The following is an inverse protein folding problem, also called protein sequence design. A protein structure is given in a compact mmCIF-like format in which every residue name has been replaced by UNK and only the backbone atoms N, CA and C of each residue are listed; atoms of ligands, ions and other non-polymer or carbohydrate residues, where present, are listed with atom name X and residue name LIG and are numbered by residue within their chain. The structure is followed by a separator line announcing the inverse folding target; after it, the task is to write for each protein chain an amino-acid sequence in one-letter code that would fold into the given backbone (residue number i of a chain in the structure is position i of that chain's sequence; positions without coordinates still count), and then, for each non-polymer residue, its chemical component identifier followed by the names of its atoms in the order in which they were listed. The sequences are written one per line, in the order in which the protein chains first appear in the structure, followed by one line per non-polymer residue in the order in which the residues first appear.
data_IF_436027927125
#
_entry.id   IF_436027927125
#
_cell.length_a   1.000
_cell.length_b   1.000
_cell.length_c   1.000
_cell.angle_alpha   90.00
_cell.angle_beta   90.00
_cell.angle_gamma   90.00
#
_symmetry.space_group_name_H-M   'P 1'
#
loop_
_entity.id
_entity.type
_entity.pdbx_description
1 polymer ?
#
# COMPACT_ATOMS: atom_id res chain seq x y z
N UNK A 1 25.75 -48.51 30.90
CA UNK A 1 26.32 -48.00 30.28
C UNK A 1 25.63 -49.09 28.84
N UNK A 2 24.77 -48.20 28.04
CA UNK A 2 23.89 -48.26 26.84
C UNK A 2 23.97 -47.59 25.88
N UNK A 3 24.47 -48.01 24.83
CA UNK A 3 24.97 -47.09 23.62
C UNK A 3 24.37 -48.05 22.47
N UNK A 4 24.30 -47.38 20.87
CA UNK A 4 23.42 -47.86 19.23
C UNK A 4 21.80 -47.50 19.85
N UNK A 5 21.68 -46.67 18.65
CA UNK A 5 21.96 -45.93 17.68
C UNK A 5 21.03 -45.21 17.21
N UNK A 6 21.73 -43.80 16.79
CA UNK A 6 20.56 -42.59 16.60
C UNK A 6 20.14 -43.14 15.14
N UNK A 7 19.03 -42.82 14.51
CA UNK A 7 18.42 -43.03 13.73
C UNK A 7 19.04 -41.92 12.22
N UNK A 8 19.09 -42.72 11.05
CA UNK A 8 19.52 -42.43 10.06
C UNK A 8 18.62 -41.94 8.90
N UNK A 9 18.01 -40.62 8.64
CA UNK A 9 16.87 -39.92 7.92
C UNK A 9 17.54 -40.69 6.33
N UNK A 10 16.92 -41.38 5.92
CA UNK A 10 17.06 -41.76 3.87
C UNK A 10 16.83 -40.54 3.44
N UNK A 11 17.69 -39.61 2.40
CA UNK A 11 17.13 -38.76 1.89
C UNK A 11 16.87 -39.25 0.42
N UNK A 12 15.56 -39.19 0.16
CA UNK A 12 14.95 -39.74 -1.46
C UNK A 12 15.58 -39.04 -2.28
N UNK A 13 16.40 -39.22 -3.50
CA UNK A 13 16.92 -37.98 -4.77
C UNK A 13 15.50 -37.95 -5.59
N UNK A 14 15.02 -37.27 -5.02
CA UNK A 14 13.74 -36.78 -5.89
C UNK A 14 14.03 -36.55 -7.53
N UNK A 15 14.02 -37.08 -8.62
CA UNK A 15 14.19 -36.74 -9.89
C UNK A 15 14.38 -34.85 -10.46
N UNK A 16 15.08 -34.48 -10.27
CA UNK A 16 15.32 -33.62 -11.06
C UNK A 16 14.45 -33.02 -12.69
N UNK A 17 13.50 -32.04 -12.69
CA UNK A 17 12.30 -32.20 -13.09
C UNK A 17 12.99 -30.96 -14.33
N UNK A 18 13.89 -31.16 -15.41
CA UNK A 18 14.39 -30.14 -16.78
C UNK A 18 13.68 -29.39 -16.95
N UNK A 19 12.90 -28.83 -16.37
CA UNK A 19 11.68 -27.78 -17.27
C UNK A 19 12.10 -27.01 -18.11
N UNK A 20 12.65 -27.66 -19.11
CA UNK A 20 12.52 -26.41 -20.43
C UNK A 20 11.32 -26.32 -21.49
N UNK A 21 10.58 -25.16 -21.90
CA UNK A 21 10.73 -24.08 -21.72
C UNK A 21 9.23 -23.07 -22.13
N UNK A 22 9.08 -22.38 -21.27
CA UNK A 22 7.95 -21.65 -21.91
C UNK A 22 8.06 -20.00 -22.98
N UNK A 23 9.51 -20.52 -22.91
CA UNK A 23 10.00 -19.18 -23.63
C UNK A 23 9.39 -19.37 -25.20
N UNK A 24 9.56 -20.07 -25.62
CA UNK A 24 9.39 -20.57 -27.05
C UNK A 24 7.46 -20.98 -27.74
N UNK A 25 7.15 -21.11 -26.84
CA UNK A 25 5.92 -21.75 -26.77
C UNK A 25 4.84 -20.09 -26.87
N UNK A 26 5.10 -19.10 -26.27
CA UNK A 26 4.41 -18.01 -26.07
C UNK A 26 4.87 -17.12 -27.89
N UNK A 27 6.24 -17.40 -28.26
CA UNK A 27 6.52 -16.64 -29.38
C UNK A 27 5.70 -17.76 -30.61
N UNK A 28 5.79 -18.91 -30.41
CA UNK A 28 4.80 -19.45 -31.71
C UNK A 28 3.70 -19.39 -31.37
N UNK A 29 3.10 -19.13 -30.56
CA UNK A 29 1.62 -18.81 -30.26
C UNK A 29 1.36 -17.08 -31.15
N UNK A 30 2.15 -16.13 -30.79
CA UNK A 30 2.23 -14.56 -30.88
C UNK A 30 2.22 -14.76 -32.51
N UNK A 31 3.19 -15.71 -33.35
CA UNK A 31 3.23 -15.90 -34.58
C UNK A 31 2.08 -16.28 -35.58
N UNK A 32 1.57 -17.71 -34.77
CA UNK A 32 0.17 -18.14 -35.00
C UNK A 32 -1.10 -17.23 -34.98
N UNK A 33 -0.88 -16.46 -33.78
CA UNK A 33 -1.92 -15.25 -33.36
C UNK A 33 -2.26 -14.65 -34.46
N UNK A 34 -0.49 -14.02 -34.96
CA UNK A 34 -0.51 -12.93 -36.66
C UNK A 34 -1.16 -13.03 -37.62
N UNK A 35 -0.60 -14.66 -38.02
CA UNK A 35 -1.10 -15.33 -39.15
C UNK A 35 -2.50 -15.42 -39.52
N UNK A 36 -3.26 -16.23 -38.28
CA UNK A 36 -4.59 -16.34 -38.08
C UNK A 36 -5.19 -15.22 -38.12
N UNK A 37 -5.04 -14.29 -37.12
CA UNK A 37 -6.06 -12.85 -37.03
C UNK A 37 -5.51 -11.95 -38.24
N UNK A 38 -4.26 -11.69 -38.58
CA UNK A 38 -4.18 -9.98 -39.57
C UNK A 38 -4.38 -10.71 -41.04
N UNK A 39 -3.53 -11.88 -41.82
CA UNK A 39 -3.75 -12.05 -43.09
C UNK A 39 -5.36 -12.73 -43.73
N UNK A 40 -6.65 -13.24 -42.76
CA UNK A 40 -7.36 -13.00 -43.44
C UNK A 40 -8.26 -11.64 -43.16
N UNK A 41 -8.45 -11.24 -42.24
CA UNK A 41 -8.86 -9.98 -42.18
C UNK A 41 -8.36 -8.22 -43.29
N UNK A 42 -6.97 -8.70 -43.29
CA UNK A 42 -6.39 -7.84 -44.49
C UNK A 42 -6.46 -8.48 -46.05
N UNK A 43 -7.05 -9.54 -45.81
CA UNK A 43 -7.07 -10.39 -47.17
C UNK A 43 -8.88 -10.09 -47.51
N UNK A 44 -9.23 -9.74 -46.86
CA UNK A 44 -11.18 -9.53 -46.81
C UNK A 44 -11.27 -7.89 -46.80
N UNK A 45 -10.28 -7.03 -46.39
CA UNK A 45 -10.35 -5.77 -46.47
C UNK A 45 -9.91 -5.43 -48.24
N UNK A 46 -9.23 -6.21 -48.57
CA UNK A 46 -8.55 -5.91 -49.80
C UNK A 46 -9.44 -6.55 -51.12
N UNK A 47 -9.38 -7.50 -50.74
CA UNK A 47 -10.73 -8.24 -51.77
C UNK A 47 -12.22 -8.09 -51.98
N UNK A 48 -12.86 -8.05 -51.36
CA UNK A 48 -14.39 -7.72 -50.82
C UNK A 48 -14.18 -6.24 -52.25
N UNK A 49 -14.00 -5.23 -51.70
CA UNK A 49 -14.29 -3.99 -52.72
C UNK A 49 -13.26 -4.21 -54.19
N UNK A 50 -12.72 -5.52 -54.26
CA UNK A 50 -12.04 -5.57 -55.31
C UNK A 50 -13.03 -6.11 -55.98
N UNK A 51 -13.80 -7.42 -55.72
CA UNK A 51 -14.70 -8.34 -55.93
C UNK A 51 -16.63 -7.13 -56.12
N UNK A 52 -16.39 -6.29 -55.27
CA UNK A 52 -17.80 -5.52 -55.77
C UNK A 52 -17.37 -4.35 -56.75
N UNK A 53 -15.96 -3.59 -56.82
CA UNK A 53 -16.37 -3.21 -57.98
C UNK A 53 -16.32 -4.02 -59.19
N UNK A 54 -15.81 -5.29 -59.32
CA UNK A 54 -15.77 -6.57 -60.78
C UNK A 54 -17.11 -6.58 -61.07
N UNK A 55 -18.01 -6.59 -59.74
CA UNK A 55 -19.46 -6.92 -60.32
C UNK A 55 -20.47 -6.24 -60.88
N UNK A 56 -20.29 -4.74 -60.02
CA UNK A 56 -20.83 -3.38 -60.35
C UNK A 56 -20.75 -2.55 -61.99
N UNK A 57 -19.19 -3.18 -62.42
CA UNK A 57 -18.76 -3.02 -63.98
C UNK A 57 -19.52 -3.95 -64.65
N UNK A 58 -19.39 -5.54 -64.10
CA UNK A 58 -19.90 -6.62 -64.87
C UNK A 58 -22.06 -6.18 -65.33
N UNK A 59 -21.95 -5.71 -64.05
CA UNK A 59 -23.49 -5.16 -63.81
C UNK A 59 -23.95 -4.04 -65.16
N UNK A 60 -23.16 -2.98 -65.02
CA UNK A 60 -23.68 -2.10 -65.90
C UNK A 60 -23.45 -2.57 -67.67
N UNK A 61 -22.26 -3.54 -67.65
CA UNK A 61 -21.63 -4.07 -69.04
C UNK A 61 -23.50 -4.83 -69.79
N UNK A 62 -23.80 -5.65 -68.87
CA UNK A 62 -25.20 -6.38 -68.96
C UNK A 62 -26.40 -5.38 -69.36
N UNK A 63 -26.05 -4.36 -68.49
CA UNK A 63 -27.01 -3.23 -68.96
C UNK A 63 -27.46 -2.69 -70.02
N UNK A 64 -25.97 -2.67 -70.93
CA UNK A 64 -26.00 -2.55 -72.36
C UNK A 64 -25.17 -1.08 -72.40
N UNK A 65 -24.77 -0.33 -71.34
CA UNK A 65 -24.01 0.68 -70.61
C UNK A 65 -22.72 1.45 -71.05
N UNK A 66 -22.31 0.09 -71.65
CA UNK A 66 -20.74 0.15 -72.28
C UNK A 66 -20.23 -0.46 -73.35
N UNK A 67 -19.94 0.46 -74.08
CA UNK A 67 -19.12 -0.62 -75.42
C UNK A 67 -18.15 -1.61 -75.67
N UNK A 68 -17.29 -1.49 -74.35
CA UNK A 68 -16.18 -1.86 -74.35
C UNK A 68 -16.40 -3.11 -72.76
N UNK A 69 -15.70 -4.44 -73.19
CA UNK A 69 -15.52 -5.19 -72.02
C UNK A 69 -14.57 -4.97 -70.64
N UNK A 70 -14.88 -4.27 -69.63
CA UNK A 70 -14.20 -3.11 -68.77
C UNK A 70 -13.14 -4.02 -67.87
N UNK A 71 -12.11 -4.06 -68.65
CA UNK A 71 -10.95 -3.67 -67.85
C UNK A 71 -10.39 -2.56 -67.72
N UNK A 72 -10.86 -2.24 -66.79
CA UNK A 72 -10.09 -0.53 -66.76
C UNK A 72 -8.71 -0.69 -66.46
N UNK A 73 -7.60 -0.46 -67.02
CA UNK A 73 -6.20 -0.43 -67.31
C UNK A 73 -6.13 0.54 -66.24
N UNK A 74 -6.78 1.37 -65.54
CA UNK A 74 -6.37 2.14 -64.11
C UNK A 74 -6.97 1.27 -62.83
N UNK A 75 -7.53 0.24 -62.82
CA UNK A 75 -8.19 -0.56 -62.27
C UNK A 75 -7.01 -1.58 -61.52
N UNK A 76 -6.60 -1.83 -63.05
CA UNK A 76 -5.59 -3.05 -62.81
C UNK A 76 -4.47 -2.64 -62.40
N UNK A 77 -4.00 -1.17 -62.84
CA UNK A 77 -2.76 -0.10 -62.11
C UNK A 77 -2.88 0.02 -60.82
N UNK A 78 -4.46 0.49 -60.67
CA UNK A 78 -4.52 0.71 -58.94
C UNK A 78 -4.16 -0.40 -58.17
N UNK A 79 -4.34 -1.77 -58.79
CA UNK A 79 -4.83 -3.22 -57.57
C UNK A 79 -3.25 -3.27 -57.44
N UNK A 80 -2.67 -3.27 -59.00
CA UNK A 80 -0.69 -3.65 -58.64
C UNK A 80 -0.10 -2.86 -58.31
N UNK A 81 -0.22 -1.36 -57.67
CA UNK A 81 0.23 -0.26 -56.55
C UNK A 81 -0.30 -0.84 -55.56
N UNK A 82 -1.28 -1.13 -54.89
CA UNK A 82 -1.46 -1.22 -53.87
C UNK A 82 -0.89 -2.28 -53.43
N UNK A 83 -1.08 -3.73 -54.24
CA UNK A 83 -0.26 -4.94 -53.87
C UNK A 83 1.18 -4.70 -54.05
N UNK A 84 2.01 -3.87 -54.44
CA UNK A 84 3.28 -3.48 -54.49
C UNK A 84 3.64 -2.38 -53.43
N UNK A 85 2.84 -1.72 -52.69
CA UNK A 85 3.09 -1.25 -51.52
C UNK A 85 2.75 -2.54 -50.32
N UNK A 86 1.93 -2.54 -50.34
CA UNK A 86 1.87 -4.26 -49.21
C UNK A 86 3.19 -5.01 -49.22
N UNK A 87 2.92 -5.75 -50.33
CA UNK A 87 4.39 -6.39 -50.20
C UNK A 87 5.86 -5.22 -49.85
N UNK A 88 5.97 -4.25 -50.08
CA UNK A 88 7.19 -3.48 -49.31
C UNK A 88 6.97 -3.07 -48.55
N UNK A 89 5.66 -2.14 -47.25
CA UNK A 89 5.44 -2.92 -46.27
C UNK A 89 6.00 -3.77 -45.34
N UNK A 90 5.21 -5.29 -45.83
CA UNK A 90 5.86 -6.04 -45.50
C UNK A 90 7.19 -6.43 -45.40
N UNK A 91 7.87 -6.22 -46.54
CA UNK A 91 9.73 -6.49 -46.54
C UNK A 91 10.03 -5.24 -45.42
N UNK A 92 9.86 -4.06 -45.63
CA UNK A 92 10.43 -2.91 -44.47
C UNK A 92 10.09 -3.79 -43.03
N UNK A 93 9.06 -4.10 -42.92
CA UNK A 93 9.00 -4.72 -41.60
C UNK A 93 10.06 -5.98 -41.15
N UNK A 94 9.94 -6.57 -41.89
CA UNK A 94 10.87 -8.08 -41.66
C UNK A 94 12.42 -7.36 -41.73
N UNK A 95 13.00 -6.40 -42.66
CA UNK A 95 14.08 -5.93 -42.60
C UNK A 95 14.00 -5.18 -41.59
N UNK A 96 13.33 -4.13 -41.32
CA UNK A 96 13.65 -3.24 -39.99
C UNK A 96 13.39 -4.30 -38.30
N UNK A 97 12.87 -5.53 -38.30
CA UNK A 97 12.81 -6.18 -37.20
C UNK A 97 14.67 -6.95 -37.86
N UNK A 98 14.81 -7.05 -38.79
CA UNK A 98 16.40 -8.07 -38.87
C UNK A 98 17.46 -6.66 -38.94
N UNK A 99 17.23 -5.63 -38.87
CA UNK A 99 18.43 -4.37 -38.00
C UNK A 99 18.04 -3.67 -37.06
N UNK A 100 17.14 -3.93 -36.22
CA UNK A 100 16.85 -3.31 -34.97
C UNK A 100 18.31 -3.44 -34.08
N UNK A 101 18.96 -3.02 -33.89
CA UNK A 101 20.17 -2.93 -33.22
C UNK A 101 19.91 -3.83 -32.19
N UNK A 102 20.87 -4.94 -32.00
CA UNK A 102 20.86 -6.03 -31.29
C UNK A 102 21.41 -5.92 -30.28
N UNK A 103 20.93 -4.83 -29.11
CA UNK A 103 21.16 -4.80 -27.74
C UNK A 103 21.91 -5.38 -26.86
N UNK A 104 23.19 -5.76 -26.97
CA UNK A 104 24.15 -7.04 -26.03
C UNK A 104 23.25 -7.08 -24.88
N UNK A 105 22.68 -8.52 -24.94
CA UNK A 105 21.99 -8.72 -24.02
C UNK A 105 22.98 -9.20 -22.88
N UNK A 106 23.06 -7.76 -22.02
CA UNK A 106 23.54 -7.70 -20.67
C UNK A 106 23.93 -8.97 -19.98
N UNK A 107 25.12 -9.21 -20.01
CA UNK A 107 25.04 -11.19 -19.17
C UNK A 107 24.07 -11.41 -18.06
N UNK A 108 23.42 -11.86 -18.41
CA UNK A 108 21.89 -11.94 -17.36
C UNK A 108 23.17 -12.18 -16.25
N UNK A 109 22.53 -10.87 -15.19
CA UNK A 109 23.33 -10.82 -13.91
C UNK A 109 23.03 -12.61 -13.19
N UNK A 110 24.66 -12.53 -12.85
CA UNK A 110 24.63 -13.87 -12.46
C UNK A 110 23.70 -14.19 -11.57
N UNK A 111 22.90 -15.53 -11.61
CA UNK A 111 21.74 -15.57 -10.96
C UNK A 111 21.76 -15.57 -9.62
N UNK A 112 21.21 -13.93 -8.54
CA UNK A 112 21.62 -14.06 -6.84
C UNK A 112 21.82 -15.13 -6.63
N UNK A 113 23.44 -14.85 -6.30
CA UNK A 113 24.01 -16.21 -4.96
C UNK A 113 22.67 -16.94 -4.03
N UNK A 114 22.28 -18.14 -4.16
CA UNK A 114 20.82 -18.14 -3.38
C UNK A 114 20.65 -17.43 -1.83
N UNK A 115 19.83 -17.02 -1.79
CA UNK A 115 19.96 -16.24 -0.13
C UNK A 115 20.33 -16.76 1.13
N UNK A 116 21.37 -16.40 1.24
CA UNK A 116 22.39 -16.79 2.63
C UNK A 116 21.11 -17.59 3.53
N UNK A 117 21.13 -18.55 3.70
CA UNK A 117 20.48 -19.17 4.40
C UNK A 117 19.80 -18.39 6.21
N UNK A 118 18.24 -17.99 5.99
CA UNK A 118 18.31 -16.37 7.21
C UNK A 118 18.97 -16.69 8.38
N UNK A 119 20.03 -16.24 9.20
CA UNK A 119 20.21 -16.52 10.32
C UNK A 119 19.10 -16.37 11.20
N UNK A 120 18.77 -17.69 11.64
CA UNK A 120 17.58 -17.44 12.74
C UNK A 120 18.15 -17.39 13.78
N UNK A 121 17.68 -16.39 14.66
CA UNK A 121 18.36 -16.07 16.03
C UNK A 121 16.92 -16.65 17.15
N UNK A 122 17.66 -17.26 18.15
CA UNK A 122 16.97 -17.62 19.88
C UNK A 122 15.93 -16.08 20.25
N UNK A 123 14.54 -16.46 20.23
CA UNK A 123 14.08 -15.49 20.62
C UNK A 123 13.70 -15.58 22.00
N UNK A 124 14.56 -14.49 22.91
CA UNK A 124 14.54 -14.69 24.28
C UNK A 124 12.73 -14.39 25.34
N UNK A 125 13.05 -15.23 26.48
CA UNK A 125 11.54 -14.96 27.02
C UNK A 125 11.88 -13.19 27.40
N UNK A 126 10.81 -12.66 27.30
CA UNK A 126 10.17 -11.31 27.80
C UNK A 126 8.72 -11.93 28.74
N UNK A 127 8.11 -12.81 28.96
CA UNK A 127 7.03 -12.75 30.06
C UNK A 127 7.16 -12.43 31.08
N UNK A 128 6.52 -11.26 31.62
CA UNK A 128 6.68 -11.05 33.21
C UNK A 128 7.57 -9.74 33.24
N UNK A 129 8.08 -9.18 31.66
CA UNK A 129 9.19 -8.10 32.01
C UNK A 129 8.00 -7.00 32.34
N UNK A 130 8.00 -5.63 31.97
CA UNK A 130 7.29 -4.40 31.32
C UNK A 130 7.58 -4.19 29.97
N UNK A 131 7.08 -3.98 28.84
CA UNK A 131 6.80 -3.47 27.95
C UNK A 131 8.34 -3.10 27.65
N UNK A 132 8.94 -1.86 28.24
CA UNK A 132 10.14 -1.36 27.67
C UNK A 132 11.27 -2.19 27.83
N UNK A 133 10.94 -3.15 29.03
CA UNK A 133 12.19 -4.16 29.25
C UNK A 133 12.32 -5.34 28.08
N UNK A 134 10.70 -5.49 27.79
CA UNK A 134 10.89 -6.57 26.85
C UNK A 134 11.61 -5.94 25.49
N UNK A 135 11.08 -5.25 25.42
CA UNK A 135 11.79 -4.14 23.63
C UNK A 135 13.15 -4.37 23.53
N UNK A 136 13.68 -3.66 25.10
CA UNK A 136 15.12 -3.39 24.96
C UNK A 136 16.25 -4.99 25.14
N UNK A 137 15.25 -5.82 25.84
CA UNK A 137 15.88 -7.20 25.70
C UNK A 137 15.48 -7.77 23.95
N UNK A 138 14.61 -7.85 23.57
CA UNK A 138 14.24 -8.13 22.58
C UNK A 138 15.69 -7.25 21.53
N UNK A 139 15.37 -6.11 21.25
CA UNK A 139 16.76 -5.12 20.26
C UNK A 139 17.95 -5.86 20.65
N UNK A 140 18.57 -5.74 22.24
CA UNK A 140 19.31 -7.01 22.34
C UNK A 140 19.73 -7.99 22.07
N UNK A 141 18.91 -8.83 21.56
CA UNK A 141 18.94 -10.21 20.79
C UNK A 141 18.78 -9.93 19.54
N UNK A 142 18.58 -9.11 18.92
CA UNK A 142 18.49 -8.32 17.14
C UNK A 142 17.42 -8.46 16.58
N UNK A 143 16.30 -8.67 17.96
CA UNK A 143 14.60 -8.37 16.65
C UNK A 143 14.22 -6.95 16.87
N UNK A 144 14.41 -6.46 15.39
CA UNK A 144 13.88 -5.00 15.22
C UNK A 144 12.38 -4.47 15.27
N UNK A 145 11.62 -5.80 14.98
CA UNK A 145 10.08 -5.95 14.88
C UNK A 145 9.22 -6.02 16.34
N UNK A 146 9.15 -5.40 16.97
CA UNK A 146 8.18 -5.49 18.01
C UNK A 146 6.90 -5.16 18.06
N UNK A 147 5.82 -5.94 17.83
CA UNK A 147 4.49 -5.64 17.86
C UNK A 147 3.30 -5.19 18.61
N UNK A 148 3.09 -4.78 19.42
CA UNK A 148 2.18 -5.07 20.42
C UNK A 148 0.58 -5.32 19.89
N UNK A 149 0.43 -7.18 20.51
CA UNK A 149 -0.63 -7.52 20.19
C UNK A 149 -1.95 -7.36 20.94
N UNK A 150 -2.94 -7.66 20.37
CA UNK A 150 -4.37 -7.81 21.48
C UNK A 150 -4.04 -7.65 23.22
N UNK A 151 -4.28 -6.79 24.07
CA UNK A 151 -4.73 -7.10 25.32
C UNK A 151 -4.95 -7.84 25.95
N UNK A 152 -4.20 -9.31 26.75
CA UNK A 152 -5.07 -10.43 27.44
C UNK A 152 -5.80 -10.00 28.49
N UNK A 153 -6.45 -8.93 28.77
CA UNK A 153 -7.55 -8.61 29.89
C UNK A 153 -6.74 -8.27 30.88
N UNK A 154 -7.33 -7.92 31.85
CA UNK A 154 -6.60 -7.88 33.16
C UNK A 154 -6.32 -9.00 33.99
N UNK A 155 -4.98 -9.46 33.91
CA UNK A 155 -4.43 -10.64 34.97
C UNK A 155 -4.17 -10.59 36.63
N UNK A 156 -5.24 -11.34 37.50
CA UNK A 156 -5.35 -11.35 38.91
C UNK A 156 -3.39 -11.37 38.92
N UNK A 157 -3.12 -10.61 40.09
CA UNK A 157 -1.60 -10.39 40.43
C UNK A 157 -0.68 -9.74 39.73
N UNK A 158 -1.14 -9.57 37.78
CA UNK A 158 0.36 -8.80 36.67
C UNK A 158 -0.08 -7.21 36.97
N UNK A 159 1.04 -6.46 37.02
CA UNK A 159 0.75 -4.97 36.79
C UNK A 159 0.18 -4.14 35.16
N UNK A 160 -0.90 -3.78 35.10
CA UNK A 160 -0.90 -3.07 33.98
C UNK A 160 0.57 -2.92 32.91
N UNK A 161 0.23 -2.77 31.66
CA UNK A 161 1.87 -2.95 30.74
C UNK A 161 2.80 -4.05 31.11
N UNK A 162 2.17 -5.41 31.87
CA UNK A 162 3.47 -6.42 31.98
C UNK A 162 3.06 -7.64 30.97
N UNK A 163 3.66 -7.53 30.43
CA UNK A 163 3.83 -9.04 28.99
C UNK A 163 3.23 -10.23 29.97
N UNK A 164 2.18 -10.78 29.18
CA UNK A 164 1.64 -11.92 29.39
C UNK A 164 1.34 -13.14 28.33
N UNK A 165 2.09 -12.46 27.28
CA UNK A 165 2.38 -13.40 26.16
C UNK A 165 3.25 -13.08 25.43
N UNK A 166 3.50 -13.85 24.97
CA UNK A 166 4.67 -13.36 23.12
C UNK A 166 4.68 -14.51 22.37
N UNK A 167 4.72 -14.49 20.92
CA UNK A 167 4.02 -14.95 19.82
C UNK A 167 5.45 -14.86 18.72
N UNK A 168 6.57 -15.15 18.58
CA UNK A 168 6.78 -16.54 18.74
C UNK A 168 7.08 -16.54 20.19
N UNK A 169 6.61 -18.12 20.51
CA UNK A 169 7.26 -18.20 21.99
C UNK A 169 8.08 -18.31 22.37
N UNK A 170 9.12 -18.31 23.96
CA UNK A 170 10.16 -18.63 24.40
C UNK A 170 11.13 -19.30 23.75
N UNK A 171 12.41 -19.32 23.29
CA UNK A 171 13.38 -19.89 22.91
C UNK A 171 12.94 -20.54 21.21
N UNK A 172 12.02 -19.82 20.76
CA UNK A 172 11.79 -19.93 19.16
C UNK A 172 13.01 -19.40 18.75
N UNK A 173 12.89 -20.35 17.03
CA UNK A 173 13.91 -19.39 15.86
C UNK A 173 13.18 -18.67 15.16
N UNK A 174 13.40 -17.54 14.80
CA UNK A 174 13.02 -16.43 14.01
C UNK A 174 14.25 -15.82 13.70
N UNK A 175 13.69 -15.01 12.93
CA UNK A 175 14.73 -14.11 11.74
C UNK A 175 14.48 -12.49 12.98
N UNK A 176 15.54 -11.68 12.62
CA UNK A 176 15.90 -10.58 13.59
C UNK A 176 15.07 -9.17 12.90
N UNK A 177 14.47 -9.64 11.54
CA UNK A 177 13.51 -9.17 10.89
C UNK A 177 11.99 -9.32 11.13
N UNK A 178 11.36 -10.86 11.63
CA UNK A 178 10.27 -11.33 11.95
C UNK A 178 10.01 -10.51 13.20
N UNK A 179 8.14 -10.38 13.21
CA UNK A 179 7.77 -9.26 14.25
C UNK A 179 7.38 -10.84 14.57
N UNK A 180 8.09 -10.08 16.61
CA UNK A 180 7.75 -10.66 17.57
C UNK A 180 6.59 -9.51 18.45
N UNK A 181 5.48 -10.69 18.34
CA UNK A 181 4.23 -9.78 19.23
C UNK A 181 4.05 -10.01 20.49
N UNK A 182 3.75 -9.10 21.40
CA UNK A 182 3.57 -9.17 22.55
C UNK A 182 2.21 -8.95 22.91
N UNK A 183 1.57 -9.74 24.25
CA UNK A 183 0.69 -9.12 24.83
C UNK A 183 0.53 -8.76 26.43
N UNK A 184 0.00 -7.75 26.70
CA UNK A 184 -0.20 -7.22 27.63
C UNK A 184 -1.04 -7.50 28.85
N UNK A 185 -0.90 -7.39 30.16
CA UNK A 185 -2.32 -7.52 31.09
C UNK A 185 -2.53 -5.83 31.01
N UNK A 186 -4.04 -5.67 30.51
CA UNK A 186 -4.83 -4.50 30.58
C UNK A 186 -4.82 -4.12 32.18
N UNK A 187 -5.26 -2.88 32.88
CA UNK A 187 -5.09 -2.12 33.81
C UNK A 187 -6.35 -2.85 34.34
N UNK A 188 -6.45 -3.54 35.84
CA UNK A 188 -7.58 -4.06 36.31
C UNK A 188 -8.75 -2.47 36.45
N UNK A 189 -10.16 -3.15 36.29
CA UNK A 189 -11.31 -2.23 35.56
C UNK A 189 -11.01 -1.22 37.24
N UNK A 190 -11.26 -0.27 37.16
CA UNK A 190 -11.32 1.07 37.98
C UNK A 190 -13.13 0.63 38.56
N UNK A 191 -12.99 0.31 40.00
CA UNK A 191 -14.43 -0.17 40.48
C UNK A 191 -15.14 1.26 40.02
N UNK A 192 -16.66 1.48 40.02
CA UNK A 192 -17.34 2.90 39.84
C UNK A 192 -16.75 3.73 41.17
N UNK A 193 -16.40 4.94 40.83
CA UNK A 193 -16.13 5.85 42.09
C UNK A 193 -17.81 5.75 43.05
N UNK A 194 -17.52 5.23 43.97
CA UNK A 194 -18.69 5.65 45.10
C UNK A 194 -19.57 6.86 44.89
N UNK A 195 -20.26 6.07 44.66
CA UNK A 195 -22.12 7.52 44.36
C UNK A 195 -21.81 7.91 45.84
N UNK A 196 -21.45 9.44 46.05
CA UNK A 196 -21.65 10.28 47.04
C UNK A 196 -22.97 10.11 47.01
N UNK A 197 -23.76 9.61 47.31
CA UNK A 197 -25.28 10.42 47.23
C UNK A 197 -25.28 11.72 48.20
N UNK A 198 -25.88 12.62 48.13
CA UNK A 198 -26.01 14.15 48.48
C UNK A 198 -26.74 14.00 50.03
N UNK A 199 -25.77 13.49 51.13
CA UNK A 199 -26.96 13.22 52.28
C UNK A 199 -26.63 15.13 52.64
N UNK A 200 -28.57 15.17 52.92
CA UNK A 200 -29.09 16.56 53.52
C UNK A 200 -27.85 17.39 54.42
N UNK A 201 -27.45 18.48 54.44
CA UNK A 201 -26.84 19.31 55.41
C UNK A 201 -27.87 19.77 55.92
N UNK A 202 -27.58 19.43 57.49
CA UNK A 202 -28.52 20.20 58.41
C UNK A 202 -28.05 21.88 57.99
N UNK A 203 -29.62 22.52 58.17
CA UNK A 203 -29.22 24.06 57.82
C UNK A 203 -29.38 24.92 59.16
N UNK A 204 -28.17 25.01 58.95
CA UNK A 204 -27.29 26.50 60.54
C UNK A 204 -27.91 27.67 59.85
N UNK A 205 -29.13 28.00 60.56
CA UNK A 205 -29.24 29.65 60.69
C UNK A 205 -28.87 30.59 60.86
N UNK A 206 -28.29 31.88 60.69
CA UNK A 206 -27.55 32.63 60.98
C UNK A 206 -27.92 33.97 60.36
N UNK A 207 -27.66 34.70 61.28
CA UNK A 207 -28.86 36.06 61.33
C UNK A 207 -27.79 37.18 60.45
N UNK A 208 -28.52 38.21 59.82
CA UNK A 208 -27.89 39.01 59.13
C UNK A 208 -27.44 40.19 59.49
N UNK A 209 -26.53 40.37 58.45
CA UNK A 209 -25.59 41.93 58.46
C UNK A 209 -25.56 42.64 57.52
N UNK A 210 -26.03 44.11 57.34
CA UNK A 210 -26.53 44.93 56.27
C UNK A 210 -25.17 45.31 56.11
N UNK A 211 -24.96 45.87 54.83
CA UNK A 211 -23.77 47.24 54.21
C UNK A 211 -24.26 47.51 52.47
N UNK A 212 -23.67 48.44 51.84
CA UNK A 212 -25.39 49.32 51.24
C UNK A 212 -24.89 49.26 49.55
N UNK A 213 -26.61 50.02 49.26
CA UNK A 213 -27.27 50.21 47.81
C UNK A 213 -25.34 51.00 47.13
N UNK A 214 -24.83 50.88 46.20
CA UNK A 214 -24.75 51.58 45.07
C UNK A 214 -25.40 51.13 43.95
N UNK A 215 -25.95 52.26 43.00
CA UNK A 215 -26.51 52.10 41.77
C UNK A 215 -25.71 52.97 41.22
N UNK A 216 -25.40 52.36 40.12
CA UNK A 216 -24.15 52.96 39.01
C UNK A 216 -24.80 52.60 37.65
N UNK A 217 -25.58 53.58 37.03
CA UNK A 217 -26.62 53.90 35.61
C UNK A 217 -25.51 54.48 34.89
N UNK A 218 -24.90 53.42 33.92
CA UNK A 218 -24.10 54.10 32.82
C UNK A 218 -24.95 52.82 31.68
N UNK A 219 -25.36 54.01 30.61
CA UNK A 219 -26.32 53.46 29.52
C UNK A 219 -25.80 54.10 28.44
N UNK A 220 -24.73 53.28 27.74
CA UNK A 220 -24.61 53.29 26.79
C UNK A 220 -23.21 52.13 26.39
N UNK A 221 -23.35 50.33 26.15
CA UNK A 221 -22.91 49.87 25.39
C UNK A 221 -24.10 49.08 24.63
N UNK A 222 -23.96 48.76 23.41
CA UNK A 222 -24.51 47.89 22.13
C UNK A 222 -24.15 46.44 22.86
N UNK A 223 -26.14 45.81 22.81
CA UNK A 223 -26.24 44.50 23.26
C UNK A 223 -26.11 43.58 21.95
N UNK A 224 -24.79 42.68 21.94
CA UNK A 224 -24.81 41.70 21.04
C UNK A 224 -24.53 39.75 21.63
N UNK A 225 -25.88 38.82 21.26
CA UNK A 225 -25.56 37.82 22.79
C UNK A 225 -24.12 36.81 22.56
N UNK A 226 -24.02 36.37 23.55
CA UNK A 226 -23.25 34.66 23.36
C UNK A 226 -23.91 33.48 22.56
N UNK A 227 -23.76 32.87 22.24
CA UNK A 227 -24.16 31.73 21.19
C UNK A 227 -23.15 30.89 21.47
N UNK A 228 -23.60 29.26 21.13
CA UNK A 228 -23.81 28.25 22.21
C UNK A 228 -22.12 27.82 22.09
N UNK A 229 -21.80 27.20 23.18
CA UNK A 229 -20.31 26.39 23.11
C UNK A 229 -20.52 25.08 22.59
N UNK A 230 -19.84 24.57 21.89
CA UNK A 230 -19.55 23.08 21.54
C UNK A 230 -19.43 22.20 22.26
N UNK A 231 -19.31 20.68 22.39
CA UNK A 231 -18.91 20.23 22.61
C UNK A 231 -18.09 19.67 22.51
N UNK A 232 -16.80 18.78 22.77
CA UNK A 232 -15.92 18.22 21.87
C UNK A 232 -15.14 17.58 23.02
N UNK A 233 -15.28 15.81 22.79
CA UNK A 233 -14.76 14.91 23.09
C UNK A 233 -12.91 14.70 22.94
N UNK A 234 -12.64 13.95 24.56
CA UNK A 234 -11.36 12.70 24.25
C UNK A 234 -10.09 13.31 24.46
N UNK A 235 -9.08 13.45 24.30
CA UNK A 235 -7.48 13.72 23.81
C UNK A 235 -6.99 13.46 24.46
N UNK A 236 -6.00 12.45 25.75
CA UNK A 236 -5.01 12.07 26.34
C UNK A 236 -3.98 12.27 25.18
N UNK A 237 -2.93 13.40 24.99
CA UNK A 237 -1.57 13.50 25.02
C UNK A 237 -0.82 13.15 25.70
N UNK A 238 -0.56 11.73 26.08
CA UNK A 238 0.79 11.00 26.57
C UNK A 238 2.18 11.83 25.92
N UNK A 239 2.54 12.30 26.70
CA UNK A 239 4.46 12.82 26.45
C UNK A 239 5.29 12.26 25.96
N UNK A 240 4.97 11.43 25.00
CA UNK A 240 6.18 10.68 24.51
C UNK A 240 7.41 11.69 23.85
N UNK A 241 8.39 12.16 25.17
CA UNK A 241 9.63 12.90 24.90
C UNK A 241 10.75 11.67 24.00
N UNK A 242 10.41 11.69 23.01
CA UNK A 242 11.80 10.98 22.01
C UNK A 242 12.56 12.68 21.24
N UNK A 243 13.95 12.10 21.78
CA UNK A 243 15.02 13.37 21.35
C UNK A 243 14.74 14.09 20.63
N UNK A 244 14.91 15.47 20.42
CA UNK A 244 14.99 16.32 19.44
C UNK A 244 15.80 16.34 18.19
N UNK A 245 15.55 15.04 17.10
CA UNK A 245 16.12 15.35 15.92
C UNK A 245 15.32 16.28 15.10
N UNK A 246 15.20 17.71 14.73
CA UNK A 246 13.89 18.41 13.81
C UNK A 246 13.97 17.77 12.93
N UNK A 247 12.89 16.86 12.28
CA UNK A 247 12.49 16.74 11.62
C UNK A 247 11.87 18.04 10.42
N UNK A 248 12.13 18.23 9.32
CA UNK A 248 11.99 19.35 8.40
C UNK A 248 11.23 18.85 7.37
N UNK A 249 9.78 19.15 7.02
CA UNK A 249 8.98 19.40 5.84
C UNK A 249 8.62 20.54 4.75
N UNK A 250 9.14 20.11 3.90
CA UNK A 250 9.27 21.78 2.77
C UNK A 250 7.38 22.33 2.98
N UNK A 251 7.31 21.31 3.05
CA UNK A 251 5.42 21.56 2.51
C UNK A 251 4.09 20.53 3.19
N UNK A 252 3.43 20.47 3.48
CA UNK A 252 1.99 19.66 3.65
C UNK A 252 2.10 18.68 2.93
N UNK A 253 2.01 18.48 1.43
CA UNK A 253 2.58 17.38 0.79
C UNK A 253 3.58 16.35 1.52
N UNK A 254 4.96 17.12 1.92
CA UNK A 254 5.82 16.05 2.43
C UNK A 254 4.98 15.33 3.85
N UNK A 255 4.74 16.16 4.28
CA UNK A 255 4.68 15.96 5.74
C UNK A 255 3.53 14.49 5.77
N UNK A 256 2.37 14.80 4.96
CA UNK A 256 1.47 13.56 4.57
C UNK A 256 2.04 12.35 3.79
N UNK A 257 3.23 12.85 3.04
CA UNK A 257 3.61 11.48 2.23
C UNK A 257 4.57 10.99 3.51
N UNK A 258 5.06 11.69 4.23
CA UNK A 258 6.08 10.85 5.18
C UNK A 258 4.77 10.22 6.85
N UNK A 259 3.49 9.91 6.50
CA UNK A 259 3.11 9.79 7.44
C UNK A 259 2.81 10.59 8.56
N UNK A 260 2.77 11.99 8.56
CA UNK A 260 3.41 12.55 9.62
C UNK A 260 2.55 13.65 9.97
N UNK A 261 1.04 13.70 9.31
CA UNK A 261 0.55 14.91 9.06
C UNK A 261 -0.66 13.98 9.74
N UNK A 262 -1.91 14.64 10.27
CA UNK A 262 -1.79 16.34 11.04
C UNK A 262 -0.43 16.66 11.84
N UNK A 263 -0.15 17.58 11.93
CA UNK A 263 1.49 17.78 12.56
C UNK A 263 0.57 19.06 13.65
N UNK A 264 0.77 19.01 15.31
CA UNK A 264 0.04 19.68 16.01
C UNK A 264 1.39 20.53 16.71
N UNK A 265 1.06 21.52 16.94
CA UNK A 265 2.13 22.35 18.06
C UNK A 265 3.20 21.76 18.55
N UNK A 266 4.60 21.38 18.24
CA UNK A 266 5.25 21.21 19.28
C UNK A 266 6.10 19.74 18.73
N UNK A 267 5.43 18.80 18.13
CA UNK A 267 6.03 17.53 17.15
C UNK A 267 7.04 18.34 16.15
N UNK A 268 8.19 16.88 16.14
CA UNK A 268 9.18 17.43 15.32
C UNK A 268 8.69 17.38 14.08
N UNK A 269 8.99 18.60 13.44
CA UNK A 269 8.51 19.79 12.05
C UNK A 269 7.27 20.46 11.71
N UNK A 270 6.68 20.23 12.83
CA UNK A 270 5.27 21.60 13.57
C UNK A 270 6.51 22.62 12.95
N UNK A 271 5.90 23.65 12.29
CA UNK A 271 6.24 24.62 11.75
C UNK A 271 4.90 26.13 11.54
N UNK A 272 4.95 27.02 11.97
CA UNK A 272 3.80 28.27 11.43
C UNK A 272 3.47 28.55 10.06
N UNK A 273 4.92 27.95 9.20
CA UNK A 273 4.50 28.41 7.62
C UNK A 273 4.13 26.95 7.05
N UNK A 274 3.27 25.69 7.57
CA UNK A 274 2.49 24.85 7.06
C UNK A 274 1.34 24.72 7.95
N UNK A 275 1.16 25.67 9.31
CA UNK A 275 -0.20 26.04 9.77
C UNK A 275 -0.87 27.29 8.89
N UNK A 276 -2.16 27.38 8.33
CA UNK A 276 -1.96 28.66 7.54
C UNK A 276 -3.28 29.11 7.74
N UNK A 277 -3.58 29.14 8.74
CA UNK A 277 -4.96 30.07 9.88
C UNK A 277 -4.74 29.83 11.08
N UNK A 278 -3.46 29.07 11.42
CA UNK A 278 -2.70 29.76 13.04
C UNK A 278 -3.62 28.80 14.26
N UNK A 279 -4.23 27.34 13.86
CA UNK A 279 -4.94 27.32 14.99
C UNK A 279 -4.27 26.15 16.10
N UNK A 280 -3.07 25.87 15.30
CA UNK A 280 -1.66 25.27 16.18
C UNK A 280 -1.38 23.68 15.38
N UNK A 281 -2.56 23.50 14.34
CA UNK A 281 -2.66 22.04 13.75
C UNK A 281 -2.25 22.11 12.08
N UNK A 282 -0.88 22.15 12.06
CA UNK A 282 -0.10 21.91 10.73
C UNK A 282 -0.62 20.46 9.66
N UNK A 283 -1.39 21.13 8.25
CA UNK A 283 -1.40 19.91 7.60
C UNK A 283 -2.28 18.78 7.58
N UNK A 284 -3.90 19.77 8.18
CA UNK A 284 -4.98 19.19 7.76
C UNK A 284 -5.23 19.48 6.43
#
# INVERSE_FOLDING_TARGET
MTATQPWTTVAEPVPATRGNTPATAGFWLSVLGMVVGFVPVFGLLVTVPAALLSHAGRARFRAGGASTPGRSTVGIVLGWTATTLCVLMTVLGIVGAATAPVRPLAAAPAAPAAPAAPVLLTVPNVVGMTDVQARDTLRAAGFTQVVLGPSTGSVAGVAAGTVTTQLPGPAALASAGDPITIGEAAAPPVPPAPVVVPQSAPVTESAPQAAPLVADTDVDRPYVPAAPQPLVSSGSSSSGSSGGGSAYYTNCAAARAAGAAPLSSGDPGYRSGLDRDGDGIACE
#
